data_IF_819979865893
#
_entry.id   IF_819979865893
#
_cell.length_a   1.000
_cell.length_b   1.000
_cell.length_c   1.000
_cell.angle_alpha   90.00
_cell.angle_beta   90.00
_cell.angle_gamma   90.00
#
_symmetry.space_group_name_H-M   'P 1'
#
loop_
_entity.id
_entity.type
_entity.pdbx_description
1 polymer ?
#
# COMPACT_ATOMS: atom_id res chain seq x y z
N UNK A 1 -11.87 57.55 -7.71
CA UNK A 1 -11.13 57.05 -6.53
C UNK A 1 -11.35 55.46 -6.33
N UNK A 2 -10.37 54.53 -6.72
CA UNK A 2 -10.36 52.93 -6.33
C UNK A 2 -10.28 52.74 -5.01
N UNK A 3 -11.70 52.09 -3.90
CA UNK A 3 -11.26 52.26 -2.63
C UNK A 3 -10.50 50.88 -2.73
N UNK A 4 -9.47 50.98 -1.62
CA UNK A 4 -8.70 49.90 -1.27
C UNK A 4 -9.80 48.72 -0.49
N UNK A 5 -9.94 47.67 -0.65
CA UNK A 5 -10.78 46.61 -0.45
C UNK A 5 -9.94 46.00 0.60
N UNK A 6 -9.86 45.80 1.82
CA UNK A 6 -9.10 44.93 2.43
C UNK A 6 -9.84 43.41 2.54
N UNK A 7 -9.20 42.25 1.79
CA UNK A 7 -9.69 41.25 1.73
C UNK A 7 -10.29 40.74 3.21
N UNK A 8 -11.70 40.20 3.87
CA UNK A 8 -11.86 39.21 4.87
C UNK A 8 -10.76 38.44 5.57
N UNK A 9 -10.19 38.54 6.00
CA UNK A 9 -9.13 37.87 6.78
C UNK A 9 -9.36 36.34 6.95
N UNK A 10 -10.67 36.27 7.89
CA UNK A 10 -11.68 35.46 8.42
C UNK A 10 -11.51 34.29 6.91
N UNK A 11 -12.18 34.74 5.82
CA UNK A 11 -12.22 34.15 4.49
C UNK A 11 -11.61 33.71 4.29
N UNK A 12 -10.31 34.72 4.58
CA UNK A 12 -8.37 33.98 3.63
C UNK A 12 -8.10 32.81 4.59
N UNK A 13 -8.63 32.59 6.11
CA UNK A 13 -7.73 31.65 6.80
C UNK A 13 -8.54 30.43 6.65
N UNK A 14 -10.11 30.59 6.15
CA UNK A 14 -10.99 29.25 5.91
C UNK A 14 -10.32 28.76 4.79
N UNK A 15 -10.06 29.26 3.38
CA UNK A 15 -9.75 28.88 2.33
C UNK A 15 -8.33 27.96 2.25
N UNK A 16 -7.56 28.76 2.91
CA UNK A 16 -6.53 28.17 3.70
C UNK A 16 -6.36 26.64 4.02
N UNK A 17 -6.34 27.06 4.86
CA UNK A 17 -7.38 26.04 5.46
C UNK A 17 -7.98 24.43 4.67
N UNK A 18 -8.40 24.97 3.57
CA UNK A 18 -9.37 24.33 3.25
C UNK A 18 -8.56 23.31 1.76
N UNK A 19 -7.76 24.17 1.32
CA UNK A 19 -6.55 23.97 0.10
C UNK A 19 -5.68 22.99 1.06
N UNK A 20 -5.22 23.22 2.57
CA UNK A 20 -3.95 22.79 3.10
C UNK A 20 -4.62 21.13 3.66
N UNK A 21 -6.00 20.82 3.79
CA UNK A 21 -6.72 19.73 4.02
C UNK A 21 -6.68 19.02 2.93
N UNK A 22 -7.31 19.62 1.67
CA UNK A 22 -7.26 18.73 0.55
C UNK A 22 -5.92 18.39 -0.39
N UNK A 23 -4.57 19.68 -0.33
CA UNK A 23 -3.55 19.02 -0.70
C UNK A 23 -3.32 17.88 0.00
N UNK A 24 -3.31 17.80 1.82
CA UNK A 24 -2.68 16.86 2.27
C UNK A 24 -3.25 15.69 1.83
N UNK A 25 -4.29 15.60 1.95
CA UNK A 25 -5.34 14.39 1.72
C UNK A 25 -5.16 13.60 -0.04
N UNK A 26 -4.57 14.36 -0.88
CA UNK A 26 -3.74 14.35 -2.01
C UNK A 26 -2.42 13.33 -1.89
N UNK A 27 -1.97 14.41 -0.90
CA UNK A 27 -0.75 13.47 -1.00
C UNK A 27 -0.46 12.06 -0.37
N UNK A 28 -1.58 12.38 0.94
CA UNK A 28 -1.58 10.76 1.56
C UNK A 28 -2.09 9.83 0.17
N UNK A 29 -2.92 9.97 -0.29
CA UNK A 29 -3.38 9.23 -1.21
C UNK A 29 -2.18 8.68 -2.36
N UNK A 30 -1.89 9.46 -2.81
CA UNK A 30 -0.57 9.40 -3.51
C UNK A 30 0.60 8.46 -2.93
N UNK A 31 0.74 8.80 -2.01
CA UNK A 31 1.97 8.22 -0.45
C UNK A 31 1.69 6.71 -0.82
N UNK A 32 0.19 6.54 -0.38
CA UNK A 32 -0.08 4.99 0.03
C UNK A 32 -0.49 4.17 -1.06
N UNK A 33 -1.11 4.86 -2.55
CA UNK A 33 -0.67 4.00 -3.66
C UNK A 33 0.90 3.88 -3.88
N UNK A 34 1.36 4.86 -4.01
CA UNK A 34 2.99 4.28 -4.16
C UNK A 34 4.08 3.45 -3.75
N UNK A 35 3.25 3.42 -2.63
CA UNK A 35 3.64 2.23 -1.00
C UNK A 35 3.25 1.28 -1.17
N UNK A 36 2.14 0.95 -2.09
CA UNK A 36 1.39 -0.11 -2.28
C UNK A 36 2.35 -0.82 -3.58
N UNK A 37 2.26 -0.01 -4.49
CA UNK A 37 3.10 -0.60 -5.93
C UNK A 37 4.04 -1.02 -5.59
N UNK A 38 5.40 0.16 -4.37
CA UNK A 38 6.52 -0.46 -3.85
C UNK A 38 6.35 -2.35 -3.13
N UNK A 39 6.19 -2.36 -2.28
CA UNK A 39 5.18 -3.49 -1.73
C UNK A 39 5.31 -4.59 -2.94
N UNK A 40 4.33 -4.55 -3.67
CA UNK A 40 3.98 -5.69 -4.97
C UNK A 40 5.22 -5.69 -5.56
N UNK A 41 5.96 -4.71 -6.13
CA UNK A 41 6.93 -4.59 -6.86
C UNK A 41 8.56 -5.28 -6.07
N UNK A 42 8.60 -5.14 -5.10
CA UNK A 42 9.15 -6.18 -3.96
C UNK A 42 8.96 -7.35 -4.43
N UNK A 43 7.68 -8.10 -4.03
CA UNK A 43 7.28 -9.12 -4.29
C UNK A 43 7.48 -9.79 -5.69
N UNK A 44 7.13 -8.68 -6.76
CA UNK A 44 7.30 -9.46 -8.06
C UNK A 44 8.53 -9.62 -8.08
N UNK A 45 9.63 -9.15 -7.65
CA UNK A 45 11.24 -9.14 -8.11
C UNK A 45 11.67 -10.30 -7.30
N UNK A 46 10.90 -10.97 -6.29
CA UNK A 46 11.41 -11.70 -5.59
C UNK A 46 12.40 -11.23 -4.23
N UNK A 47 12.46 -9.95 -3.53
CA UNK A 47 13.33 -9.05 -3.37
C UNK A 47 12.77 -8.68 -1.87
N UNK A 48 12.83 -9.35 -1.44
CA UNK A 48 12.40 -9.98 0.20
C UNK A 48 13.64 -11.44 0.97
N UNK A 49 14.59 -10.99 1.98
CA UNK A 49 15.71 -11.99 2.05
C UNK A 49 15.19 -13.68 2.32
N UNK A 50 13.84 -13.48 2.98
CA UNK A 50 13.18 -14.90 2.82
C UNK A 50 12.62 -15.61 1.68
N UNK A 51 12.35 -15.14 0.81
CA UNK A 51 11.96 -15.55 -0.51
C UNK A 51 13.73 -16.35 -0.65
N UNK A 52 14.87 -15.66 -0.38
CA UNK A 52 16.23 -16.20 -1.04
C UNK A 52 16.52 -17.26 -0.40
N UNK A 53 16.43 -17.13 1.26
CA UNK A 53 16.75 -18.42 2.46
C UNK A 53 15.80 -19.54 2.57
N UNK A 54 14.75 -19.19 1.56
CA UNK A 54 14.05 -20.34 1.83
C UNK A 54 13.56 -20.46 0.44
N UNK A 55 14.06 -21.00 -0.67
CA UNK A 55 13.69 -21.52 -2.07
C UNK A 55 12.63 -22.16 -1.89
N UNK A 56 11.84 -22.22 -2.90
CA UNK A 56 11.62 -24.10 -3.26
C UNK A 56 12.08 -24.87 -3.33
N UNK A 57 11.65 -26.03 -3.14
CA UNK A 57 12.39 -27.27 -3.19
C UNK A 57 12.35 -27.68 -5.02
N UNK A 58 13.15 -28.34 -5.32
CA UNK A 58 12.91 -29.10 -6.61
C UNK A 58 11.72 -29.42 -7.53
N UNK A 59 11.36 -30.18 -6.48
CA UNK A 59 9.60 -30.91 -6.83
C UNK A 59 9.00 -29.92 -6.90
N UNK A 60 8.43 -29.28 -5.78
CA UNK A 60 7.53 -27.88 -6.17
C UNK A 60 8.20 -27.32 -7.37
N UNK A 61 9.23 -27.07 -7.50
CA UNK A 61 9.51 -25.88 -8.91
C UNK A 61 9.32 -26.82 -10.33
N UNK A 62 9.52 -27.79 -10.28
CA UNK A 62 8.82 -28.71 -11.54
C UNK A 62 7.51 -29.26 -11.16
N UNK A 63 6.59 -29.25 -10.02
CA UNK A 63 5.56 -28.90 -10.21
C UNK A 63 4.54 -28.06 -10.80
N UNK A 64 5.27 -26.81 -10.32
CA UNK A 64 4.52 -25.57 -10.78
C UNK A 64 4.44 -25.54 -12.28
N UNK A 65 5.95 -25.69 -12.64
CA UNK A 65 6.41 -25.46 -14.36
C UNK A 65 5.63 -26.38 -14.60
N UNK A 66 5.32 -27.90 -14.95
CA UNK A 66 4.61 -28.46 -15.50
C UNK A 66 3.13 -28.17 -15.63
N UNK A 67 2.19 -27.60 -14.36
CA UNK A 67 0.98 -27.34 -14.14
C UNK A 67 1.06 -25.12 -14.59
N UNK A 68 1.85 -25.34 -15.47
CA UNK A 68 1.50 -24.09 -15.93
C UNK A 68 1.61 -22.50 -14.97
N UNK A 69 1.89 -22.86 -13.83
CA UNK A 69 1.74 -22.17 -12.63
C UNK A 69 2.85 -20.78 -12.41
N UNK A 70 2.25 -19.98 -11.73
CA UNK A 70 3.48 -19.04 -11.63
C UNK A 70 4.62 -19.72 -10.33
N UNK A 71 5.83 -19.57 -11.27
CA UNK A 71 7.08 -20.23 -10.63
C UNK A 71 8.01 -19.57 -9.23
N UNK A 72 7.23 -18.10 -9.00
CA UNK A 72 8.04 -17.67 -7.99
C UNK A 72 7.64 -17.83 -6.40
N UNK A 73 8.56 -18.16 -5.68
CA UNK A 73 8.26 -18.91 -4.24
C UNK A 73 7.15 -18.78 -3.62
N UNK A 74 6.29 -17.89 -3.33
CA UNK A 74 4.85 -17.69 -2.96
C UNK A 74 3.86 -18.10 -3.69
N UNK A 75 2.39 -18.31 -2.98
CA UNK A 75 1.88 -19.26 -3.26
C UNK A 75 0.52 -18.42 -3.82
N UNK A 76 -0.10 -18.33 -5.52
CA UNK A 76 -1.43 -18.14 -5.73
C UNK A 76 -0.69 -16.37 -5.90
N UNK A 77 0.57 -16.31 -6.36
CA UNK A 77 1.04 -14.87 -6.23
C UNK A 77 0.03 -13.82 -7.66
N UNK A 78 -0.03 -14.36 -8.66
CA UNK A 78 -0.89 -13.19 -9.43
C UNK A 78 -2.11 -12.59 -8.73
N UNK A 79 -2.73 -14.03 -8.33
CA UNK A 79 -4.14 -13.73 -7.07
C UNK A 79 -3.90 -12.39 -5.73
N UNK A 80 -2.40 -13.24 -5.24
CA UNK A 80 -2.46 -12.95 -3.95
C UNK A 80 -2.16 -10.94 -4.50
N UNK A 81 -1.04 -10.53 -5.62
CA UNK A 81 -0.53 -8.82 -5.75
C UNK A 81 -1.64 -8.22 -6.13
N UNK A 82 -2.93 -9.02 -6.89
CA UNK A 82 -4.43 -8.55 -7.01
C UNK A 82 -5.01 -8.28 -5.88
N UNK A 83 -4.84 -8.57 -4.99
CA UNK A 83 -5.65 -8.66 -3.58
C UNK A 83 -5.52 -7.57 -2.65
N UNK A 84 -3.64 -7.01 -2.70
CA UNK A 84 -3.20 -6.39 -1.90
C UNK A 84 -3.65 -4.87 -2.62
N UNK A 85 -4.54 -4.09 -1.90
CA UNK A 85 -5.15 -2.73 -2.45
C UNK A 85 -4.86 -1.87 -1.15
N UNK A 86 -4.98 -0.37 -1.27
CA UNK A 86 -5.44 0.64 -0.58
C UNK A 86 -6.67 1.06 -0.24
N UNK A 87 -6.66 0.78 1.34
CA UNK A 87 -8.43 1.44 1.87
C UNK A 87 -7.85 2.50 2.64
N UNK A 88 -9.14 3.15 1.85
CA UNK A 88 -9.58 4.74 2.67
C UNK A 88 -10.78 4.79 3.34
N UNK A 89 -10.68 5.24 4.56
CA UNK A 89 -11.67 5.10 5.59
C UNK A 89 -11.64 6.70 6.24
N UNK A 90 -12.53 7.41 7.03
CA UNK A 90 -13.04 8.19 7.51
C UNK A 90 -13.32 7.88 9.06
N UNK A 91 -12.37 8.43 9.57
CA UNK A 91 -12.44 8.70 11.00
C UNK A 91 -12.42 9.84 11.90
N UNK A 92 -13.95 10.30 12.52
CA UNK A 92 -13.54 11.89 12.78
C UNK A 92 -13.18 12.69 12.17
N UNK A 93 -13.90 12.66 11.04
CA UNK A 93 -13.05 13.93 9.48
C UNK A 93 -11.66 14.00 9.21
N UNK A 94 -11.12 12.56 9.77
CA UNK A 94 -9.69 12.73 9.33
C UNK A 94 -9.58 11.32 8.05
N UNK A 95 -8.82 11.53 7.33
CA UNK A 95 -8.36 10.42 6.42
C UNK A 95 -7.30 9.49 6.73
N UNK A 96 -7.94 8.48 6.87
CA UNK A 96 -7.07 7.05 7.38
C UNK A 96 -6.63 6.54 5.90
N UNK A 97 -5.62 5.96 6.12
CA UNK A 97 -4.95 5.44 4.65
C UNK A 97 -4.85 3.79 4.76
N UNK A 98 -4.41 2.58 4.53
CA UNK A 98 -4.16 1.62 4.96
C UNK A 98 -3.74 0.70 4.01
N UNK A 99 -2.83 -0.16 3.70
CA UNK A 99 -2.39 -1.10 2.73
C UNK A 99 -3.37 -1.98 3.23
N UNK A 100 -3.17 -3.34 2.58
CA UNK A 100 -3.92 -4.77 3.15
C UNK A 100 -4.43 -5.38 1.97
N UNK A 101 -4.94 -6.59 2.41
CA UNK A 101 -5.79 -7.83 1.73
C UNK A 101 -6.99 -7.52 1.56
N UNK A 102 -7.57 -7.17 0.95
CA UNK A 102 -9.12 -7.24 0.26
C UNK A 102 -10.10 -8.39 0.86
N UNK A 103 -10.45 -7.87 2.11
CA UNK A 103 -11.56 -8.86 2.82
C UNK A 103 -12.61 -9.91 2.21
N UNK A 104 -13.18 -9.57 0.84
CA UNK A 104 -13.72 -10.48 -0.03
C UNK A 104 -13.19 -11.14 -0.93
N UNK A 105 -11.73 -11.45 -0.61
CA UNK A 105 -10.94 -11.72 -1.60
C UNK A 105 -10.69 -13.25 -1.41
N UNK A 106 -10.63 -14.66 -2.00
CA UNK A 106 -11.20 -15.83 -1.44
C UNK A 106 -9.75 -16.15 -2.56
N UNK A 107 -8.89 -17.23 -2.62
CA UNK A 107 -8.30 -18.03 -2.78
C UNK A 107 -8.40 -19.08 -3.74
N UNK A 108 -8.65 -19.16 -5.31
CA UNK A 108 -8.88 -20.29 -5.99
C UNK A 108 -8.29 -21.35 -6.37
N UNK A 109 -8.68 -22.43 -6.27
CA UNK A 109 -8.13 -23.58 -7.13
C UNK A 109 -7.42 -23.85 -8.48
N UNK A 110 -6.35 -23.81 -8.63
CA UNK A 110 -5.57 -23.60 -9.48
C UNK A 110 -6.02 -24.06 -10.82
N UNK A 111 -6.66 -25.62 -10.68
CA UNK A 111 -6.70 -26.86 -11.58
C UNK A 111 -8.61 -26.40 -12.07
N UNK A 112 -9.31 -26.14 -11.13
CA UNK A 112 -10.79 -26.29 -11.29
C UNK A 112 -11.05 -24.73 -11.21
N UNK A 113 -10.43 -23.82 -10.75
CA UNK A 113 -11.23 -22.23 -10.65
C UNK A 113 -12.27 -22.38 -8.99
N UNK A 114 -12.28 -23.34 -8.65
CA UNK A 114 -13.49 -23.71 -7.43
C UNK A 114 -12.92 -22.77 -6.33
N UNK A 115 -13.66 -21.87 -5.80
CA UNK A 115 -13.21 -21.33 -4.77
C UNK A 115 -12.92 -22.43 -3.82
N UNK A 116 -11.93 -22.26 -3.26
CA UNK A 116 -11.55 -22.82 -1.85
C UNK A 116 -12.15 -21.82 -1.00
N UNK A 117 -12.62 -22.01 0.05
CA UNK A 117 -12.99 -21.49 1.31
C UNK A 117 -11.52 -20.98 2.22
N UNK A 118 -10.71 -20.09 1.39
CA UNK A 118 -9.61 -19.71 2.24
C UNK A 118 -9.62 -17.83 1.80
N UNK A 119 -9.39 -17.76 2.86
CA UNK A 119 -9.16 -16.31 2.52
C UNK A 119 -8.27 -15.65 2.11
N UNK A 120 -7.95 -14.51 1.01
CA UNK A 120 -6.83 -14.43 0.90
C UNK A 120 -5.73 -13.78 2.49
N UNK A 121 -6.55 -12.83 2.83
CA UNK A 121 -5.88 -12.59 4.12
C UNK A 121 -5.22 -14.01 4.67
N UNK A 122 -5.62 -14.36 4.97
CA UNK A 122 -5.27 -16.05 5.65
C UNK A 122 -4.07 -16.34 4.98
N UNK A 123 -3.88 -16.60 3.80
CA UNK A 123 -2.84 -16.71 2.60
C UNK A 123 -1.79 -15.97 2.94
N UNK A 124 -2.11 -14.60 3.36
CA UNK A 124 -1.38 -13.64 3.41
C UNK A 124 -0.18 -13.85 5.23
N UNK A 125 -1.38 -14.41 5.91
CA UNK A 125 -0.52 -14.95 7.29
C UNK A 125 0.36 -16.18 7.00
N UNK A 126 0.07 -17.07 6.56
CA UNK A 126 0.61 -18.23 6.15
C UNK A 126 2.34 -18.24 5.19
N UNK A 127 2.26 -16.96 4.90
CA UNK A 127 2.96 -16.93 3.93
C UNK A 127 4.21 -15.57 5.10
N UNK A 128 3.14 -15.20 5.70
CA UNK A 128 4.27 -14.37 7.14
C UNK A 128 4.49 -14.97 8.01
N UNK A 129 4.18 -16.15 8.82
CA UNK A 129 3.85 -16.98 10.07
C UNK A 129 4.48 -18.38 9.29
N UNK A 130 4.59 -18.31 7.83
CA UNK A 130 4.32 -20.30 7.93
C UNK A 130 3.00 -21.20 8.54
N UNK A 131 3.15 -22.28 8.19
CA UNK A 131 2.04 -23.13 8.54
C UNK A 131 2.37 -24.94 8.79
N UNK A 132 3.35 -25.29 10.35
CA UNK A 132 3.35 -25.97 10.85
C UNK A 132 2.25 -27.58 10.08
N UNK A 133 1.36 -27.13 10.14
CA UNK A 133 0.24 -28.11 9.61
C UNK A 133 -0.07 -28.33 8.11
N UNK A 134 0.14 -27.74 7.38
CA UNK A 134 0.11 -27.30 5.81
C UNK A 134 1.46 -27.70 5.06
N UNK A 135 2.47 -27.89 6.18
CA UNK A 135 4.23 -27.80 5.93
C UNK A 135 4.72 -26.61 5.40
N UNK A 136 4.28 -25.49 5.20
CA UNK A 136 4.67 -23.98 4.62
C UNK A 136 5.36 -23.49 5.47
N UNK A 137 6.67 -23.07 4.82
CA UNK A 137 7.44 -22.31 5.67
C UNK A 137 7.20 -20.84 5.95
N UNK A 138 7.33 -20.37 6.46
CA UNK A 138 7.63 -18.85 7.21
C UNK A 138 8.43 -17.89 5.35
N UNK A 139 7.46 -17.06 4.96
CA UNK A 139 8.31 -15.98 4.10
C UNK A 139 7.86 -14.55 4.56
N UNK A 140 8.46 -14.26 5.54
CA UNK A 140 7.76 -12.62 6.17
C UNK A 140 7.92 -11.95 4.83
N UNK A 141 7.31 -11.05 4.84
CA UNK A 141 7.41 -9.90 3.59
C UNK A 141 6.87 -8.41 4.15
N UNK A 142 5.53 -9.12 4.59
CA UNK A 142 4.85 -7.77 5.18
C UNK A 142 5.64 -6.74 6.46
N UNK A 143 5.78 -7.86 7.27
CA UNK A 143 7.15 -7.05 8.47
C UNK A 143 8.35 -6.24 7.79
N UNK A 144 8.86 -7.22 7.40
CA UNK A 144 10.03 -6.49 7.29
C UNK A 144 9.72 -5.15 6.27
N UNK A 145 9.16 -5.37 5.24
CA UNK A 145 8.57 -4.03 4.58
C UNK A 145 8.21 -2.69 5.65
N UNK A 146 6.99 -2.68 5.89
CA UNK A 146 6.49 -2.37 6.64
C UNK A 146 7.66 -1.21 8.34
N UNK A 147 8.36 -2.33 8.28
CA UNK A 147 9.51 -1.93 9.12
C UNK A 147 10.45 -0.98 8.60
N UNK A 148 10.86 -1.34 7.39
CA UNK A 148 11.70 -0.16 6.40
C UNK A 148 10.75 0.89 6.31
N UNK A 149 9.74 0.60 5.84
CA UNK A 149 8.87 2.14 5.28
C UNK A 149 8.82 3.15 6.84
N UNK A 150 8.52 2.77 7.95
CA UNK A 150 8.58 3.21 8.77
C UNK A 150 10.07 4.06 9.49
N UNK A 151 11.22 3.43 9.46
CA UNK A 151 12.10 3.93 9.64
C UNK A 151 12.82 4.81 8.24
N UNK A 152 13.16 4.36 7.51
CA UNK A 152 13.50 5.11 5.93
C UNK A 152 12.57 6.32 5.71
N UNK A 153 11.60 5.47 5.17
CA UNK A 153 10.62 6.18 3.83
C UNK A 153 9.73 7.50 4.79
N UNK A 154 8.72 7.19 5.69
CA UNK A 154 8.12 7.50 6.44
C UNK A 154 8.37 9.26 6.58
N UNK A 155 9.89 8.91 7.63
CA UNK A 155 10.02 10.49 8.10
C UNK A 155 10.36 11.35 6.78
N UNK A 156 11.19 10.66 5.64
CA UNK A 156 11.07 11.92 4.02
C UNK A 156 9.60 12.12 3.56
N UNK A 157 8.65 11.18 3.57
CA UNK A 157 7.55 11.61 2.80
C UNK A 157 6.64 12.60 4.22
N UNK A 158 6.96 12.78 5.46
CA UNK A 158 6.25 13.92 6.29
C UNK A 158 7.08 15.12 5.95
N UNK A 159 8.14 15.40 5.72
CA UNK A 159 9.06 16.21 5.25
C UNK A 159 8.38 16.82 4.00
N UNK A 160 8.40 16.46 2.63
CA UNK A 160 8.09 16.42 1.75
C UNK A 160 6.31 16.75 1.99
N UNK A 161 5.77 16.42 2.56
CA UNK A 161 3.98 16.61 2.53
C UNK A 161 3.93 18.04 3.30
N UNK A 162 4.60 18.17 4.51
CA UNK A 162 4.40 19.83 5.18
C UNK A 162 5.46 21.12 4.04
N UNK A 163 6.34 20.70 3.33
CA UNK A 163 6.84 21.61 1.80
C UNK A 163 5.29 21.21 0.40
N UNK A 164 4.91 20.61 0.58
CA UNK A 164 3.96 20.51 -0.40
C UNK A 164 2.69 21.02 -0.21
N UNK A 165 2.06 20.78 0.79
CA UNK A 165 1.06 21.98 1.77
C UNK A 165 1.64 23.12 1.60
N UNK A 166 2.80 23.54 1.83
CA UNK A 166 2.83 24.95 2.42
C UNK A 166 2.97 25.71 0.63
N UNK A 167 3.64 25.21 -0.35
CA UNK A 167 3.68 25.65 -1.28
C UNK A 167 2.21 25.68 -2.14
N UNK A 168 1.01 24.84 -1.91
CA UNK A 168 -0.51 25.27 -2.32
C UNK A 168 -1.09 26.15 -1.86
N UNK A 169 -0.78 25.94 -0.71
CA UNK A 169 -0.99 27.25 0.47
C UNK A 169 -0.91 29.17 -0.46
N UNK A 170 0.42 28.66 -0.42
CA UNK A 170 0.91 29.88 -0.79
C UNK A 170 0.55 30.45 -2.23
N UNK A 171 0.04 30.07 -3.14
CA UNK A 171 -0.33 29.73 -4.43
C UNK A 171 -1.58 30.52 -4.38
N UNK A 172 -2.22 29.52 -3.64
CA UNK A 172 -4.11 30.08 -3.58
C UNK A 172 -3.97 31.56 -2.99
N UNK A 173 -2.91 32.04 -1.87
CA UNK A 173 -3.26 32.80 -1.08
C UNK A 173 -2.53 34.38 -2.08
N UNK A 174 -1.68 34.22 -2.88
CA UNK A 174 -1.12 35.04 -3.60
C UNK A 174 -1.54 35.23 -4.49
N UNK A 175 -2.03 34.24 -5.62
CA UNK A 175 -2.73 35.03 -6.74
C UNK A 175 -3.87 36.00 -7.04
N UNK A 176 -4.29 36.86 -5.61
CA UNK A 176 -5.06 37.95 -5.43
C UNK A 176 -4.86 39.13 -6.10
N UNK A 177 -3.75 39.41 -6.51
CA UNK A 177 -3.28 40.31 -6.92
C UNK A 177 -3.78 41.32 -8.37
#
# INVERSE_FOLDING_TARGET
MAKLRIPDIEAVLNRARDVAVQASEDQLRRFAHQLRDQFVGRIRAQDFDSFRRVPLSWRWQNRKAALHLDERTMIATGEYLRSIQVFETRADGKLNLRIGIHPSKIVRHYKTGMRRRLPMWLLACVHEFGSSRAKVPARPHWGPFFQDVQQNVAPRTARELTQAVGRKVRASVGGHR
#
